data_IF_338783815726
#
_entry.id   IF_338783815726
#
_cell.length_a   1.000
_cell.length_b   1.000
_cell.length_c   1.000
_cell.angle_alpha   90.00
_cell.angle_beta   90.00
_cell.angle_gamma   90.00
#
_symmetry.space_group_name_H-M   'P 1'
#
loop_
_entity.id
_entity.type
_entity.pdbx_description
1 polymer ?
#
# COMPACT_ATOMS: atom_id res chain seq x y z
N UNK A 1 -7.71 1.16 8.24
CA UNK A 1 -7.54 1.00 6.97
C UNK A 1 -6.75 1.39 6.11
N UNK A 2 -6.10 0.10 5.46
CA UNK A 2 -4.99 -0.52 4.55
C UNK A 2 -4.86 0.28 3.17
N UNK A 3 -3.77 0.54 2.81
CA UNK A 3 -3.28 1.74 1.77
C UNK A 3 -2.39 0.82 1.03
N UNK A 4 -2.18 0.32 -0.47
CA UNK A 4 -1.31 -0.18 -1.15
C UNK A 4 -0.58 0.73 -2.30
N UNK A 5 0.70 0.91 -2.50
CA UNK A 5 1.54 1.22 -2.76
C UNK A 5 2.30 0.34 -4.13
N UNK A 6 1.79 1.08 -5.00
CA UNK A 6 2.89 -0.29 -6.18
C UNK A 6 3.78 0.77 -6.66
N UNK A 7 4.93 0.37 -6.71
CA UNK A 7 5.68 1.15 -7.07
C UNK A 7 7.01 0.23 -8.06
N UNK A 8 7.54 0.96 -9.48
CA UNK A 8 8.51 0.31 -10.19
C UNK A 8 9.64 0.39 -9.62
N UNK A 9 10.55 -0.40 -9.73
CA UNK A 9 11.98 -0.92 -9.20
C UNK A 9 13.00 0.54 -9.62
N UNK A 10 12.55 1.10 -10.69
CA UNK A 10 13.47 2.29 -11.71
C UNK A 10 14.33 3.07 -10.44
N UNK A 11 13.49 4.02 -10.12
CA UNK A 11 14.72 5.36 -9.93
C UNK A 11 13.95 5.83 -7.84
N UNK A 12 15.12 6.21 -7.26
CA UNK A 12 15.59 6.60 -5.74
C UNK A 12 14.65 7.16 -5.59
N UNK A 13 13.58 7.62 -4.91
CA UNK A 13 12.28 8.49 -4.46
C UNK A 13 11.45 8.76 -5.26
N UNK A 14 10.89 7.71 -6.06
CA UNK A 14 10.17 7.50 -7.27
C UNK A 14 8.98 7.50 -6.23
N UNK A 15 7.40 7.88 -6.71
CA UNK A 15 6.56 8.19 -6.25
C UNK A 15 5.76 6.71 -6.87
N UNK A 16 5.33 5.91 -6.17
CA UNK A 16 4.19 4.92 -6.40
C UNK A 16 3.03 5.65 -6.71
N UNK A 17 2.09 4.56 -7.70
CA UNK A 17 0.48 4.68 -7.90
C UNK A 17 -0.13 4.23 -6.32
N UNK A 18 -1.07 4.61 -5.94
CA UNK A 18 -1.33 3.82 -4.90
C UNK A 18 -3.04 3.27 -5.14
N UNK A 19 -3.21 1.68 -5.07
CA UNK A 19 -4.24 1.44 -5.46
C UNK A 19 -5.74 2.20 -4.75
N UNK A 20 -6.70 1.85 -5.36
CA UNK A 20 -8.12 2.64 -5.48
C UNK A 20 -8.44 1.89 -4.04
N UNK A 21 -8.87 0.78 -3.83
CA UNK A 21 -9.40 0.16 -2.62
C UNK A 21 -8.63 -0.23 -1.33
N UNK A 22 -8.96 0.61 -0.92
CA UNK A 22 -8.72 0.95 0.70
C UNK A 22 -9.97 0.65 1.38
N UNK A 23 -9.78 -0.95 1.18
CA UNK A 23 -10.67 -1.44 2.69
C UNK A 23 -11.50 -1.04 3.75
N UNK A 24 -12.37 -0.35 4.08
CA UNK A 24 -12.70 0.65 5.37
C UNK A 24 -13.13 -0.03 6.25
N UNK A 25 -13.18 -1.33 6.64
CA UNK A 25 -14.19 -1.55 7.29
C UNK A 25 -14.83 -1.03 8.75
N UNK A 26 -15.92 -1.26 9.04
CA UNK A 26 -16.40 -0.75 10.48
C UNK A 26 -15.86 -1.28 11.82
N UNK A 27 -14.78 -0.67 12.90
CA UNK A 27 -14.58 -1.04 13.70
C UNK A 27 -12.72 -0.91 13.54
N UNK A 28 -12.25 -1.76 14.17
CA UNK A 28 -10.38 -2.12 13.87
C UNK A 28 -10.52 -3.34 13.50
N UNK A 29 -10.23 -3.74 12.47
CA UNK A 29 -9.97 -5.09 11.74
C UNK A 29 -8.93 -5.40 11.96
N UNK A 30 -8.08 -6.43 12.08
CA UNK A 30 -6.82 -6.65 11.85
C UNK A 30 -6.33 -6.69 10.83
N UNK A 31 -4.99 -5.87 10.36
CA UNK A 31 -4.44 -5.62 9.27
C UNK A 31 -4.79 -6.66 8.15
N UNK A 32 -4.22 -8.02 8.74
CA UNK A 32 -4.25 -9.33 7.54
C UNK A 32 -5.48 -9.52 6.89
N UNK A 33 -6.76 -8.57 8.00
CA UNK A 33 -8.05 -8.88 7.04
C UNK A 33 -8.37 -8.22 5.82
N UNK A 34 -7.36 -7.42 5.45
CA UNK A 34 -7.55 -6.35 4.61
C UNK A 34 -6.72 -7.07 3.25
N UNK A 35 -5.74 -7.61 3.58
CA UNK A 35 -5.04 -8.00 2.44
C UNK A 35 -5.00 -8.96 1.51
N UNK A 36 -6.29 -10.04 1.41
CA UNK A 36 -6.95 -10.96 0.54
C UNK A 36 -7.74 -9.54 -0.31
N UNK A 37 -8.16 -8.31 -0.26
CA UNK A 37 -8.60 -7.56 -0.96
C UNK A 37 -8.02 -6.98 -1.57
N UNK A 38 -6.84 -6.50 -1.18
CA UNK A 38 -5.42 -6.06 -1.94
C UNK A 38 -5.57 -6.76 -2.75
N UNK A 39 -5.13 -8.56 -2.58
CA UNK A 39 -5.02 -8.97 -3.08
C UNK A 39 -5.33 -9.51 -4.42
N UNK A 40 -6.48 -9.34 -4.49
CA UNK A 40 -7.72 -9.57 -5.69
C UNK A 40 -7.68 -8.35 -6.57
N UNK A 41 -7.51 -6.99 -6.05
CA UNK A 41 -7.23 -6.18 -6.84
C UNK A 41 -5.75 -5.96 -7.92
N UNK A 42 -4.94 -6.33 -7.09
CA UNK A 42 -3.69 -6.67 -7.95
C UNK A 42 -3.96 -7.43 -8.78
N UNK A 43 -4.46 -8.59 -8.89
CA UNK A 43 -4.61 -9.35 -9.60
C UNK A 43 -5.62 -9.24 -10.71
N UNK A 44 -6.50 -8.57 -10.78
CA UNK A 44 -7.84 -8.04 -11.53
C UNK A 44 -7.10 -7.18 -12.13
N UNK A 45 -5.95 -6.10 -11.81
CA UNK A 45 -5.17 -5.40 -12.59
C UNK A 45 -4.12 -5.98 -13.13
N UNK A 46 -3.98 -7.43 -13.27
CA UNK A 46 -2.90 -7.90 -14.09
C UNK A 46 -1.61 -7.64 -13.56
N UNK A 47 -1.34 -7.07 -12.29
CA UNK A 47 0.07 -6.76 -11.62
C UNK A 47 0.73 -7.34 -10.80
N UNK A 48 2.19 -7.63 -11.55
CA UNK A 48 2.80 -8.54 -11.06
C UNK A 48 3.70 -7.87 -10.31
N UNK A 49 3.50 -8.89 -8.60
CA UNK A 49 4.38 -8.70 -7.62
C UNK A 49 5.32 -8.76 -7.48
N UNK A 50 6.48 -8.20 -7.74
CA UNK A 50 7.83 -8.89 -7.43
C UNK A 50 8.21 -9.19 -6.16
N UNK A 51 8.07 -8.25 -5.09
CA UNK A 51 8.08 -7.58 -3.48
C UNK A 51 7.50 -7.25 -2.95
N UNK A 52 7.20 -7.32 -1.82
CA UNK A 52 6.02 -6.94 -0.84
C UNK A 52 7.17 -6.37 0.41
N UNK A 53 6.96 -5.17 0.98
CA UNK A 53 7.13 -4.63 1.90
C UNK A 53 6.04 -4.24 3.05
N UNK A 54 5.61 -4.70 4.46
CA UNK A 54 4.62 -4.52 4.97
C UNK A 54 4.95 -4.07 6.47
N UNK A 55 4.18 -3.36 7.36
CA UNK A 55 4.14 -3.08 8.29
C UNK A 55 4.15 -4.22 9.67
N UNK A 56 4.59 -3.89 10.64
CA UNK A 56 4.89 -4.80 11.75
C UNK A 56 3.45 -5.42 12.44
N UNK A 57 2.47 -4.72 11.90
CA UNK A 57 1.15 -5.35 12.73
C UNK A 57 0.56 -6.37 11.82
N UNK A 58 1.27 -6.62 10.83
CA UNK A 58 1.23 -8.10 9.86
C UNK A 58 1.70 -9.29 10.52
N UNK A 59 0.99 -10.28 10.68
CA UNK A 59 1.61 -11.79 11.06
C UNK A 59 1.71 -12.59 10.00
N UNK A 60 2.68 -13.34 10.07
CA UNK A 60 3.75 -14.13 9.35
C UNK A 60 2.88 -15.25 8.00
N UNK A 61 1.90 -16.19 9.02
CA UNK A 61 0.80 -16.73 8.31
C UNK A 61 0.05 -16.49 7.83
N UNK A 62 -0.67 -15.96 8.16
CA UNK A 62 -1.89 -15.09 7.73
C UNK A 62 -1.64 -14.20 6.40
N UNK A 63 -0.62 -13.49 6.28
CA UNK A 63 0.44 -13.11 5.32
C UNK A 63 0.33 -14.04 4.32
N UNK A 64 1.31 -14.98 4.41
CA UNK A 64 2.22 -15.62 3.05
C UNK A 64 1.05 -16.37 2.82
N UNK A 65 -0.18 -16.93 3.18
CA UNK A 65 -1.58 -17.60 2.87
C UNK A 65 -1.89 -16.28 2.01
N UNK A 66 -2.42 -15.25 2.24
CA UNK A 66 -2.93 -14.40 2.06
C UNK A 66 -2.18 -13.77 -0.03
N UNK A 67 -0.97 -13.98 0.49
CA UNK A 67 0.24 -13.22 -0.69
C UNK A 67 0.29 -14.71 -1.52
N UNK A 68 0.34 -15.84 -1.83
CA UNK A 68 0.14 -16.87 -1.88
C UNK A 68 -0.02 -17.12 -3.92
N UNK A 69 -1.37 -16.72 -4.04
CA UNK A 69 -1.69 -16.08 -5.69
C UNK A 69 -0.79 -15.27 -6.12
N UNK A 70 -0.12 -14.37 -5.68
CA UNK A 70 0.80 -13.51 -6.40
C UNK A 70 2.28 -13.66 -5.97
N UNK A 71 2.32 -14.96 -5.93
CA UNK A 71 3.75 -15.55 -5.87
C UNK A 71 5.40 -14.71 -5.59
N UNK A 72 4.99 -13.55 -4.89
CA UNK A 72 6.10 -12.51 -4.59
C UNK A 72 7.67 -13.71 -4.27
N UNK A 73 8.77 -12.93 -4.48
CA UNK A 73 10.07 -13.20 -4.40
C UNK A 73 10.66 -13.16 -3.22
N UNK A 74 10.50 -12.15 -2.26
CA UNK A 74 10.68 -11.52 -0.98
C UNK A 74 9.37 -10.85 -0.60
N UNK A 75 8.75 -11.61 0.79
CA UNK A 75 7.97 -10.62 1.54
C UNK A 75 8.71 -9.98 2.73
N UNK A 76 8.81 -8.79 2.72
CA UNK A 76 9.19 -8.36 4.14
C UNK A 76 8.17 -7.37 4.99
N UNK A 77 8.37 -8.03 6.48
CA UNK A 77 7.39 -7.84 7.66
C UNK A 77 8.30 -6.70 8.37
N UNK A 78 8.27 -5.89 8.98
CA UNK A 78 8.73 -5.09 9.97
C UNK A 78 9.03 -5.72 11.06
N UNK A 79 10.70 -5.92 11.74
CA UNK A 79 10.00 -6.35 12.90
C UNK A 79 10.37 -7.80 12.69
N UNK A 80 10.34 -8.62 11.64
CA UNK A 80 10.43 -9.52 11.76
C UNK A 80 11.57 -10.22 10.76
N UNK A 81 11.95 -11.49 11.24
CA UNK A 81 13.28 -12.18 10.37
C UNK A 81 13.10 -11.94 8.87
N UNK A 82 13.96 -11.16 8.42
CA UNK A 82 14.08 -10.59 7.03
C UNK A 82 15.02 -11.59 5.93
N UNK A 83 13.86 -11.74 4.96
CA UNK A 83 14.41 -13.03 3.35
C UNK A 83 15.57 -12.09 2.82
N UNK A 84 16.34 -12.31 2.08
CA UNK A 84 17.65 -12.28 1.05
C UNK A 84 18.99 -11.76 1.38
N UNK A 85 19.33 -11.08 0.61
CA UNK A 85 20.42 -10.16 1.06
C UNK A 85 20.56 -8.82 2.00
N UNK A 86 21.43 -8.39 2.44
CA UNK A 86 21.51 -7.08 2.95
C UNK A 86 20.79 -5.89 2.34
N UNK A 87 21.48 -6.16 1.29
CA UNK A 87 21.14 -5.03 0.00
C UNK A 87 19.65 -4.78 -0.24
N UNK A 88 18.85 -6.45 -0.66
CA UNK A 88 17.57 -6.49 -0.29
C UNK A 88 16.64 -6.35 0.76
N UNK A 89 17.18 -6.11 1.45
CA UNK A 89 16.49 -5.89 3.33
C UNK A 89 16.80 -4.61 3.42
N UNK A 90 17.34 -3.62 2.89
CA UNK A 90 17.92 -2.01 3.26
C UNK A 90 17.19 -2.04 2.08
N UNK A 91 16.46 -1.89 0.93
CA UNK A 91 15.51 -1.74 -0.10
C UNK A 91 14.34 -1.63 0.61
N UNK A 92 14.00 -2.74 0.75
CA UNK A 92 12.80 -3.09 1.41
C UNK A 92 12.14 -2.47 2.71
N UNK A 93 13.17 -1.75 3.59
CA UNK A 93 12.87 -1.17 4.45
C UNK A 93 12.65 0.45 4.15
N UNK A 94 13.63 0.97 2.83
CA UNK A 94 13.13 1.79 2.36
C UNK A 94 11.93 1.99 2.10
N UNK A 95 11.38 0.92 1.00
CA UNK A 95 10.02 0.97 0.70
C UNK A 95 8.91 1.44 1.88
N UNK A 96 8.92 0.77 2.58
CA UNK A 96 7.76 0.62 3.43
C UNK A 96 8.26 2.44 4.55
N UNK A 97 9.13 2.82 4.85
CA UNK A 97 9.69 4.71 5.19
C UNK A 97 9.15 5.40 4.28
N UNK A 98 9.08 4.91 3.03
CA UNK A 98 8.36 6.03 1.74
C UNK A 98 6.81 5.63 2.00
N UNK A 99 6.42 4.56 2.18
CA UNK A 99 5.13 4.21 2.01
C UNK A 99 4.33 5.13 3.55
N UNK A 100 5.06 4.80 4.54
CA UNK A 100 4.38 5.97 5.65
C UNK A 100 4.78 7.33 5.38
N UNK A 101 5.67 7.92 4.74
CA UNK A 101 5.69 8.85 4.22
C UNK A 101 4.86 9.23 3.42
N UNK A 102 3.99 8.44 2.61
CA UNK A 102 3.04 8.63 1.60
C UNK A 102 1.98 8.77 2.64
N UNK A 103 1.58 8.03 3.13
CA UNK A 103 -0.23 8.55 3.76
C UNK A 103 0.11 9.70 5.16
N UNK A 104 0.89 10.43 5.55
CA UNK A 104 1.33 11.72 5.41
C UNK A 104 1.37 13.10 4.66
N UNK A 105 1.60 12.65 3.65
CA UNK A 105 1.60 13.42 2.19
C UNK A 105 -0.05 13.18 1.78
N UNK A 106 -0.65 11.92 1.64
CA UNK A 106 -1.77 12.09 1.72
C UNK A 106 -2.62 13.07 2.50
N UNK A 107 -2.79 12.59 4.10
CA UNK A 107 -3.31 13.15 4.94
C UNK A 107 -3.30 15.08 5.05
N UNK A 108 -1.78 15.30 4.45
CA UNK A 108 -1.48 16.69 4.45
C UNK A 108 -1.92 17.94 3.26
N UNK A 109 -2.13 17.05 2.29
CA UNK A 109 -1.97 17.52 0.74
C UNK A 109 -3.17 17.04 0.22
N UNK A 110 -4.04 15.97 0.27
CA UNK A 110 -5.06 15.29 -0.32
C UNK A 110 -6.05 15.54 0.53
N UNK A 111 -6.39 15.68 1.46
CA UNK A 111 -7.43 15.86 2.65
C UNK A 111 -8.00 14.22 2.91
N UNK A 112 -6.95 13.32 3.04
CA UNK A 112 -7.19 11.98 3.69
C UNK A 112 -7.51 12.08 5.52
N UNK A 113 -6.73 12.41 5.85
CA UNK A 113 -7.06 13.01 7.59
C UNK A 113 -8.23 13.20 8.42
N UNK A 114 -9.15 13.68 7.28
CA UNK A 114 -10.29 14.27 7.33
C UNK A 114 -11.99 14.31 6.43
N UNK A 115 -12.51 13.17 6.52
CA UNK A 115 -13.36 12.94 5.51
C UNK A 115 -14.67 14.04 5.71
N UNK A 116 -15.15 14.97 4.63
CA UNK A 116 -15.96 15.86 5.07
C UNK A 116 -17.17 15.11 4.52
N UNK A 117 -17.31 13.91 4.09
CA UNK A 117 -18.56 13.08 3.61
C UNK A 117 -19.00 12.27 4.71
N UNK A 118 -20.40 11.90 5.40
CA UNK A 118 -20.75 11.34 6.22
C UNK A 118 -21.24 10.15 5.90
N UNK A 119 -21.06 9.26 6.72
CA UNK A 119 -21.19 7.86 6.70
C UNK A 119 -20.36 6.82 5.93
N UNK A 120 -20.35 5.49 6.03
CA UNK A 120 -19.40 4.71 5.76
C UNK A 120 -18.97 4.96 4.53
N UNK A 121 -20.25 4.61 3.22
CA UNK A 121 -19.95 5.39 2.12
C UNK A 121 -19.35 6.45 1.28
N UNK A 122 -19.48 7.40 2.45
CA UNK A 122 -18.66 9.03 2.03
C UNK A 122 -17.67 8.55 2.43
N UNK A 123 -16.65 8.06 3.65
CA UNK A 123 -15.72 8.50 3.93
C UNK A 123 -15.09 6.86 2.69
N UNK A 124 -15.45 6.19 2.16
CA UNK A 124 -14.78 5.39 1.08
C UNK A 124 -14.71 5.93 0.05
N UNK A 125 -15.81 7.26 -0.45
CA UNK A 125 -15.80 8.15 -1.52
C UNK A 125 -14.55 8.95 -1.68
N UNK A 126 -14.48 9.56 -0.67
CA UNK A 126 -13.48 11.11 0.69
C UNK A 126 -12.05 10.01 0.23
N UNK A 127 -11.75 9.05 0.76
CA UNK A 127 -10.63 8.24 0.46
C UNK A 127 -10.14 7.85 -0.90
N UNK A 128 -11.01 7.12 -2.07
CA UNK A 128 -11.06 7.36 -3.22
C UNK A 128 -10.34 8.35 -4.24
N UNK A 129 -11.25 9.39 -3.77
CA UNK A 129 -10.87 11.06 -4.22
C UNK A 129 -9.72 11.54 -4.37
N UNK A 130 -9.11 11.41 -2.40
CA UNK A 130 -7.42 11.82 -2.52
C UNK A 130 -6.67 10.93 -2.55
N UNK A 131 -6.85 9.63 -3.21
CA UNK A 131 -6.22 8.12 -3.71
C UNK A 131 -6.20 8.90 -5.29
N UNK A 132 -7.38 9.20 -5.98
CA UNK A 132 -7.13 9.66 -7.41
C UNK A 132 -6.06 10.93 -7.53
N UNK A 133 -6.69 12.03 -6.51
CA UNK A 133 -5.86 13.32 -6.64
C UNK A 133 -4.35 13.11 -6.45
N UNK A 134 -3.93 12.27 -5.60
CA UNK A 134 -2.78 11.82 -5.23
C UNK A 134 -1.87 11.20 -6.90
N UNK A 135 -3.02 10.17 -6.97
CA UNK A 135 -2.43 9.45 -8.34
C UNK A 135 -1.62 10.31 -9.54
N UNK A 136 -3.16 11.37 -10.11
CA UNK A 136 -3.13 11.52 -11.24
C UNK A 136 -1.65 13.38 -10.88
N UNK A 137 -1.57 13.35 -9.84
CA UNK A 137 -0.24 14.78 -9.14
C UNK A 137 1.06 13.77 -9.81
N UNK A 138 0.53 12.28 -9.56
CA UNK A 138 1.77 11.46 -9.60
C UNK A 138 2.25 11.51 -11.26
N UNK A 139 1.38 10.95 -11.88
CA UNK A 139 1.55 11.01 -13.52
C UNK A 139 2.12 12.07 -13.73
N UNK A 140 1.23 13.35 -13.42
CA UNK A 140 1.79 14.55 -14.01
C UNK A 140 3.16 14.91 -13.68
N UNK A 141 4.02 14.69 -12.79
CA UNK A 141 4.91 14.91 -12.73
C UNK A 141 5.80 13.76 -13.15
N UNK A 142 5.74 12.70 -13.52
CA UNK A 142 5.95 11.84 -13.84
C UNK A 142 6.58 12.21 -15.82
N UNK A 143 5.79 12.71 -16.40
CA UNK A 143 5.53 13.35 -17.81
C UNK A 143 6.58 14.30 -17.81
N UNK A 144 7.12 15.15 -16.76
CA UNK A 144 8.19 16.28 -16.78
C UNK A 144 9.68 15.79 -16.69
#
# INVERSE_FOLDING_TARGET
>A
MGLAEVTEHTKRGARGLILPAAATEIGNPGEDTLLPHTVAELQALGIRVQEVALDGGFNVGPTTNALEPLEPKNVFIAGRQQPGSKRTQRRMRRYRTGSEGRISHLKRRYGLDRSRLKGDQGRQAWTEWSILAYNLDTLAVREQ
#
